data_IF_918839112269
#
_entry.id   IF_918839112269
#
_cell.length_a   1.000
_cell.length_b   1.000
_cell.length_c   1.000
_cell.angle_alpha   90.00
_cell.angle_beta   90.00
_cell.angle_gamma   90.00
#
_symmetry.space_group_name_H-M   'P 1'
#
loop_
_entity.id
_entity.type
_entity.pdbx_description
1 polymer ?
#
# COMPACT_ATOMS: atom_id res chain seq x y z
N UNK A 1 19.22 -9.38 -9.81
CA UNK A 1 18.66 -8.83 -8.39
C UNK A 1 18.62 -7.37 -7.96
N UNK A 2 18.58 -6.44 -9.45
CA UNK A 2 18.13 -5.25 -8.59
C UNK A 2 16.84 -4.93 -8.90
N UNK A 3 15.96 -5.91 -9.33
CA UNK A 3 14.15 -5.49 -9.88
C UNK A 3 13.79 -5.35 -8.00
N UNK A 4 14.37 -6.41 -7.32
CA UNK A 4 13.74 -6.68 -6.18
C UNK A 4 13.95 -5.19 -4.99
N UNK A 5 14.57 -4.76 -5.56
CA UNK A 5 15.14 -3.65 -4.28
C UNK A 5 14.43 -2.42 -4.63
N UNK A 6 14.09 -2.30 -6.10
CA UNK A 6 13.19 -0.87 -6.72
C UNK A 6 11.86 -1.48 -6.58
N UNK A 7 11.12 -2.22 -5.88
CA UNK A 7 9.54 -2.45 -5.85
C UNK A 7 9.25 -1.50 -4.92
N UNK A 8 9.88 -1.87 -3.59
CA UNK A 8 9.16 -0.78 -2.90
C UNK A 8 9.94 0.61 -2.58
N UNK A 9 10.54 1.11 -3.10
CA UNK A 9 10.77 2.61 -3.75
C UNK A 9 9.87 2.88 -4.48
N UNK A 10 9.50 2.01 -5.93
CA UNK A 10 8.89 2.58 -6.49
C UNK A 10 7.12 2.57 -6.45
N UNK A 11 6.85 1.32 -5.38
CA UNK A 11 5.67 1.81 -4.78
C UNK A 11 5.04 3.24 -3.58
N UNK A 12 6.30 3.43 -2.90
CA UNK A 12 6.12 4.44 -2.07
C UNK A 12 6.46 5.90 -3.23
N UNK A 13 6.56 5.87 -4.27
CA UNK A 13 7.06 7.02 -5.05
C UNK A 13 5.50 7.38 -5.98
N UNK A 14 5.05 5.95 -6.04
CA UNK A 14 3.65 5.53 -6.48
C UNK A 14 2.73 6.12 -5.93
N UNK A 15 2.85 6.14 -4.52
CA UNK A 15 1.69 6.76 -3.08
C UNK A 15 1.85 7.52 -2.73
N UNK A 16 3.39 8.44 -2.88
CA UNK A 16 3.10 9.77 -2.34
C UNK A 16 2.85 10.54 -3.73
N UNK A 17 2.64 10.05 -4.87
CA UNK A 17 2.38 10.73 -5.85
C UNK A 17 0.92 10.91 -5.92
N UNK A 18 0.27 9.77 -5.81
CA UNK A 18 -1.34 9.95 -5.43
C UNK A 18 -1.65 10.65 -4.44
N UNK A 19 -1.19 10.53 -3.35
CA UNK A 19 -1.48 10.98 -2.13
C UNK A 19 -1.44 13.06 -2.41
N UNK A 20 -0.78 13.24 -3.16
CA UNK A 20 -0.46 14.79 -3.42
C UNK A 20 -0.89 15.35 -4.82
N UNK A 21 -1.30 14.40 -5.58
CA UNK A 21 -2.29 14.62 -6.46
C UNK A 21 -3.85 14.94 -5.92
N UNK A 22 -4.04 13.73 -4.69
CA UNK A 22 -5.40 13.64 -3.80
C UNK A 22 -5.54 15.31 -3.48
N UNK A 23 -4.58 15.95 -2.97
CA UNK A 23 -4.58 17.03 -2.32
C UNK A 23 -5.27 18.07 -3.03
N UNK A 24 -4.69 18.09 -4.44
CA UNK A 24 -5.48 19.16 -5.36
C UNK A 24 -6.82 18.85 -5.71
N UNK A 25 -7.89 17.61 -5.25
CA UNK A 25 -9.16 17.24 -5.71
C UNK A 25 -9.77 17.96 -4.82
N UNK A 26 -10.83 18.25 -5.59
CA UNK A 26 -11.87 19.30 -4.25
C UNK A 26 -12.64 18.08 -3.42
N UNK A 27 -12.69 18.86 -1.79
CA UNK A 27 -13.34 17.69 -0.80
C UNK A 27 -14.59 18.57 -1.31
N UNK A 28 -15.80 17.48 -2.08
CA UNK A 28 -17.32 17.90 -1.31
C UNK A 28 -17.53 17.86 -0.32
N UNK A 29 -16.78 17.15 0.82
CA UNK A 29 -17.35 17.55 2.30
C UNK A 29 -16.77 18.86 3.15
N UNK A 30 -15.40 18.87 3.02
CA UNK A 30 -15.08 20.34 3.19
C UNK A 30 -15.74 21.64 2.96
N UNK A 31 -15.93 21.28 1.26
CA UNK A 31 -17.03 22.43 0.39
C UNK A 31 -18.51 22.83 0.89
N UNK A 32 -18.75 21.69 1.55
CA UNK A 32 -20.05 22.10 2.09
C UNK A 32 -20.30 22.79 3.83
N UNK A 33 -19.16 23.10 3.87
CA UNK A 33 -19.09 23.78 5.24
C UNK A 33 -18.20 24.88 5.11
N UNK A 34 -17.97 25.77 4.04
CA UNK A 34 -17.13 26.70 3.68
C UNK A 34 -18.41 27.68 3.44
N UNK A 35 -18.34 29.11 3.40
CA UNK A 35 -18.85 30.05 2.69
C UNK A 35 -18.74 30.08 1.01
N UNK A 36 -19.98 30.09 0.66
CA UNK A 36 -19.70 30.47 -0.94
C UNK A 36 -19.15 31.10 -1.66
N UNK A 37 -18.06 30.86 -2.49
CA UNK A 37 -17.32 31.65 -3.06
C UNK A 37 -15.87 31.71 -2.26
N UNK A 38 -15.58 30.91 -1.33
CA UNK A 38 -14.08 30.66 -0.69
C UNK A 38 -13.62 29.36 -1.01
N UNK A 39 -12.42 29.21 -1.52
CA UNK A 39 -11.86 27.99 -1.91
C UNK A 39 -11.20 27.20 -0.77
N UNK A 40 -10.81 26.19 -0.30
CA UNK A 40 -9.95 25.62 0.19
C UNK A 40 -8.42 25.52 0.11
N UNK A 41 -8.07 25.89 1.27
CA UNK A 41 -6.13 25.40 0.71
C UNK A 41 -5.99 24.42 0.98
N UNK A 42 -4.95 24.45 -0.02
CA UNK A 42 -4.29 22.85 0.19
C UNK A 42 -3.65 22.21 1.49
N UNK A 43 -4.64 20.97 1.82
CA UNK A 43 -4.31 20.16 3.28
C UNK A 43 -2.82 19.75 3.06
N UNK A 44 -1.73 20.94 3.42
CA UNK A 44 -0.25 20.93 3.32
C UNK A 44 0.09 19.39 4.89
N UNK A 45 -0.14 20.08 5.76
CA UNK A 45 -0.32 19.20 7.11
C UNK A 45 -1.04 17.51 6.67
N UNK A 46 -1.95 17.45 6.33
CA UNK A 46 -2.66 15.96 6.28
C UNK A 46 -1.76 15.39 5.00
N UNK A 47 -1.31 15.93 3.63
CA UNK A 47 -0.80 15.46 3.14
C UNK A 47 0.78 14.79 3.13
N UNK A 48 1.52 15.78 4.04
CA UNK A 48 2.69 15.83 4.90
C UNK A 48 2.37 14.11 5.78
N UNK A 49 1.45 14.17 6.32
CA UNK A 49 1.31 13.27 6.81
C UNK A 49 1.16 11.62 6.50
N UNK A 50 0.41 11.64 5.37
CA UNK A 50 0.15 10.62 4.50
C UNK A 50 1.44 10.24 4.04
N UNK A 51 2.30 11.40 3.42
CA UNK A 51 3.44 10.53 2.59
C UNK A 51 4.27 10.14 3.75
N UNK A 52 4.64 10.22 5.05
CA UNK A 52 5.56 9.55 6.06
C UNK A 52 4.87 8.47 6.68
N UNK A 53 3.16 8.61 6.68
CA UNK A 53 2.60 7.16 6.84
C UNK A 53 3.30 6.58 5.54
N UNK A 54 3.05 6.43 4.14
CA UNK A 54 3.30 5.55 3.08
C UNK A 54 4.86 4.95 3.33
N UNK A 55 5.81 6.04 3.75
CA UNK A 55 7.02 5.51 4.30
C UNK A 55 7.05 4.76 5.13
N UNK A 56 6.71 4.95 6.27
CA UNK A 56 6.69 4.06 7.53
C UNK A 56 6.21 2.64 6.99
N UNK A 57 4.98 2.62 5.90
CA UNK A 57 4.35 1.43 5.64
C UNK A 57 5.44 0.79 4.54
N UNK A 58 5.52 1.31 4.03
CA UNK A 58 6.80 0.60 2.83
C UNK A 58 8.18 -0.05 3.50
N UNK A 59 8.37 0.85 4.82
CA UNK A 59 9.37 0.53 5.58
C UNK A 59 8.83 -0.63 6.56
N UNK A 60 8.13 -1.09 6.70
CA UNK A 60 7.03 -2.11 7.25
C UNK A 60 7.55 -3.29 6.85
N UNK A 61 7.02 -2.96 5.38
CA UNK A 61 6.93 -3.74 4.31
C UNK A 61 8.28 -4.75 3.91
N UNK A 62 9.53 -3.79 4.21
CA UNK A 62 11.03 -4.27 4.18
C UNK A 62 11.20 -4.84 5.49
N UNK A 63 10.96 -4.55 6.37
CA UNK A 63 10.98 -5.21 7.61
C UNK A 63 10.59 -6.64 7.44
N UNK A 64 9.48 -7.22 7.20
CA UNK A 64 9.01 -7.91 7.01
C UNK A 64 9.29 -9.27 5.93
N UNK A 65 9.06 -8.54 4.32
CA UNK A 65 9.50 -8.88 3.50
C UNK A 65 11.00 -9.17 3.34
N UNK A 66 12.40 -8.53 4.02
CA UNK A 66 13.28 -8.73 3.67
C UNK A 66 13.80 -9.48 2.50
N UNK A 67 13.95 -8.24 1.34
CA UNK A 67 14.07 -8.67 0.12
C UNK A 67 15.55 -9.55 -0.39
N UNK A 68 16.54 -8.63 0.91
CA UNK A 68 17.78 -9.56 0.56
C UNK A 68 18.08 -10.68 0.83
N UNK A 69 17.13 -11.60 1.82
CA UNK A 69 17.42 -12.30 2.05
C UNK A 69 15.97 -13.39 1.44
N UNK A 70 15.24 -13.23 0.95
CA UNK A 70 13.97 -13.39 0.10
C UNK A 70 14.09 -14.67 -0.37
N UNK A 71 13.61 -15.69 -0.38
CA UNK A 71 14.05 -17.03 -1.17
C UNK A 71 12.51 -17.36 -1.18
N UNK A 72 11.95 -16.56 -1.97
CA UNK A 72 10.37 -16.71 -2.53
C UNK A 72 10.13 -17.64 -1.33
N UNK A 73 9.93 -17.42 0.25
CA UNK A 73 9.35 -17.78 1.21
C UNK A 73 7.90 -17.33 1.20
N UNK A 74 6.98 -18.62 1.20
CA UNK A 74 5.67 -18.44 1.06
C UNK A 74 4.84 -17.65 2.60
N UNK A 75 5.30 -18.21 3.62
CA UNK A 75 5.65 -18.22 4.84
C UNK A 75 5.86 -16.44 5.28
N UNK A 76 6.99 -15.57 4.40
CA UNK A 76 7.00 -14.36 4.52
C UNK A 76 6.14 -13.48 3.68
N UNK A 77 5.71 -14.06 2.80
CA UNK A 77 4.35 -13.44 1.81
C UNK A 77 3.23 -13.49 2.58
N UNK A 78 3.08 -14.43 3.26
CA UNK A 78 1.76 -14.77 3.75
C UNK A 78 1.60 -13.15 4.79
N UNK A 79 2.48 -13.75 5.81
CA UNK A 79 2.55 -13.04 7.19
C UNK A 79 2.60 -11.26 6.38
N UNK A 80 3.27 -10.70 5.31
CA UNK A 80 2.98 -9.75 4.65
C UNK A 80 1.76 -9.07 4.37
N UNK A 81 1.24 -10.20 3.58
CA UNK A 81 0.02 -10.00 2.96
C UNK A 81 -1.09 -9.82 4.02
N UNK A 82 -1.41 -10.93 5.50
CA UNK A 82 -1.87 -10.63 6.25
C UNK A 82 -2.10 -9.07 7.05
N UNK A 83 -0.36 -8.97 7.27
CA UNK A 83 -0.04 -7.21 7.88
C UNK A 83 -0.77 -6.64 6.77
N UNK A 84 -0.89 -6.27 5.79
CA UNK A 84 -1.40 -5.46 4.80
C UNK A 84 -3.13 -5.45 5.07
N UNK A 85 -3.49 -6.52 5.04
CA UNK A 85 -4.80 -6.68 4.89
C UNK A 85 -5.78 -6.44 6.19
N UNK A 86 -4.53 -6.35 7.29
CA UNK A 86 -5.11 -5.79 8.62
C UNK A 86 -5.17 -4.37 8.74
N UNK A 87 -3.71 -3.55 8.09
CA UNK A 87 -3.78 -2.13 7.86
C UNK A 87 -5.09 -1.84 7.10
N UNK A 88 -4.85 -2.59 5.77
CA UNK A 88 -6.34 -2.48 4.93
C UNK A 88 -7.73 -1.98 5.71
N UNK A 89 -7.76 -2.83 6.36
CA UNK A 89 -9.16 -2.98 7.43
C UNK A 89 -9.03 -1.82 8.01
N UNK A 90 -8.29 -1.15 8.75
CA UNK A 90 -7.96 -0.20 9.37
C UNK A 90 -8.00 1.17 8.84
N UNK A 91 -7.73 1.64 7.49
CA UNK A 91 -8.08 2.21 6.98
C UNK A 91 -9.54 1.90 5.96
N UNK A 92 -9.87 0.97 5.62
CA UNK A 92 -11.44 1.23 4.95
C UNK A 92 -12.14 1.69 6.20
N UNK A 93 -12.02 1.85 7.44
CA UNK A 93 -12.99 2.15 8.99
C UNK A 93 -13.09 3.60 8.45
N UNK A 94 -12.32 4.68 8.50
CA UNK A 94 -12.02 5.93 8.07
C UNK A 94 -12.79 6.26 6.61
N UNK A 95 -13.01 5.22 5.51
CA UNK A 95 -13.54 6.19 3.74
C UNK A 95 -14.57 6.95 3.84
N UNK A 96 -15.75 6.72 4.91
CA UNK A 96 -16.81 7.02 4.59
C UNK A 96 -17.33 8.78 4.49
N UNK A 97 -16.23 9.60 5.09
CA UNK A 97 -16.46 10.63 4.89
C UNK A 97 -14.73 11.25 4.63
N UNK A 98 -13.58 10.55 4.41
CA UNK A 98 -12.67 10.95 4.00
C UNK A 98 -12.28 11.75 2.73
N UNK A 99 -11.51 12.87 3.13
CA UNK A 99 -11.27 13.42 1.99
C UNK A 99 -10.34 13.16 0.64
N UNK A 100 -9.86 13.15 0.05
CA UNK A 100 -9.49 12.67 -1.47
C UNK A 100 -7.83 12.23 -1.37
N UNK A 101 -7.10 12.68 -0.86
CA UNK A 101 -6.30 12.46 -0.19
C UNK A 101 -5.77 10.81 0.67
N UNK A 102 -6.70 10.63 1.26
CA UNK A 102 -7.20 9.42 2.38
C UNK A 102 -7.71 8.59 1.43
N UNK A 103 -8.60 8.60 0.30
CA UNK A 103 -9.01 7.64 -0.63
C UNK A 103 -7.87 7.38 -1.59
N UNK A 104 -6.89 8.16 -2.19
CA UNK A 104 -5.82 8.11 -2.86
C UNK A 104 -4.70 7.09 -1.61
N UNK A 105 -4.57 7.43 -0.62
CA UNK A 105 -3.95 6.25 0.02
C UNK A 105 -4.58 5.03 0.26
N UNK A 106 -5.43 4.75 0.81
CA UNK A 106 -6.13 3.76 0.41
C UNK A 106 -6.05 3.10 -0.54
N UNK A 107 -6.46 3.47 -1.72
CA UNK A 107 -6.55 2.91 -3.34
C UNK A 107 -5.29 2.44 -3.59
N UNK A 108 -4.07 3.08 -3.32
CA UNK A 108 -2.52 2.75 -3.23
C UNK A 108 -2.28 1.42 -2.08
N UNK A 109 -3.37 1.35 -1.13
CA UNK A 109 -2.33 0.33 -0.16
C UNK A 109 -3.43 -0.77 -0.21
N UNK A 110 -4.75 -0.68 -1.11
CA UNK A 110 -5.20 -2.02 -1.58
C UNK A 110 -4.17 -2.62 -2.64
N UNK A 111 -3.76 -1.48 -3.64
CA UNK A 111 -3.17 -1.97 -4.83
C UNK A 111 -2.08 -2.32 -4.28
N UNK A 112 -1.44 -2.20 -3.03
CA UNK A 112 -0.02 -3.07 -2.27
C UNK A 112 -0.51 -4.40 -1.91
N UNK A 113 -1.43 -4.59 -1.00
CA UNK A 113 -2.12 -5.77 -0.21
C UNK A 113 -2.47 -6.49 -1.18
N UNK A 114 -3.27 -6.55 -3.25
CA UNK A 114 -3.75 -7.05 -3.89
C UNK A 114 -2.18 -7.95 -4.57
N UNK A 115 -1.05 -6.78 -4.75
CA UNK A 115 0.15 -7.29 -4.81
C UNK A 115 1.08 -8.41 -4.04
N UNK A 116 0.47 -8.26 -3.02
CA UNK A 116 1.19 -9.15 -1.89
C UNK A 116 0.48 -10.45 -2.05
N UNK A 117 -1.09 -10.19 -1.77
CA UNK A 117 -1.70 -11.73 -2.00
C UNK A 117 -1.45 -12.47 -3.52
N UNK A 118 -0.89 -11.50 -4.62
CA UNK A 118 -0.66 -12.53 -5.43
C UNK A 118 0.69 -13.09 -5.68
N UNK A 119 2.02 -12.42 -4.64
CA UNK A 119 3.50 -12.64 -4.15
C UNK A 119 3.02 -14.11 -3.34
N UNK A 120 2.30 -14.24 -2.62
CA UNK A 120 1.66 -15.09 -1.85
C UNK A 120 1.26 -16.48 -2.54
N UNK A 121 0.82 -16.28 -3.51
CA UNK A 121 -0.35 -17.30 -4.35
C UNK A 121 0.82 -17.71 -5.24
N UNK A 122 1.73 -16.53 -5.50
CA UNK A 122 3.16 -16.99 -6.67
C UNK A 122 3.95 -18.13 -5.63
N UNK A 123 4.75 -17.59 -4.53
CA UNK A 123 5.16 -18.48 -3.20
C UNK A 123 4.77 -19.60 -3.03
N UNK A 124 3.42 -19.88 -2.73
CA UNK A 124 3.35 -21.13 -2.39
C UNK A 124 2.54 -22.39 -3.84
N UNK A 125 2.36 -21.63 -4.82
CA UNK A 125 1.91 -22.25 -6.08
C UNK A 125 3.78 -22.53 -6.77
N UNK A 126 4.48 -22.00 -6.68
CA UNK A 126 6.13 -22.62 -6.68
C UNK A 126 6.33 -23.02 -5.26
N UNK A 127 5.88 -23.51 -4.56
CA UNK A 127 6.44 -24.54 -3.56
C UNK A 127 5.88 -25.81 -3.42
N UNK A 128 4.43 -25.90 -3.96
CA UNK A 128 4.09 -26.69 -4.48
C UNK A 128 4.12 -27.52 -5.80
N UNK A 129 4.26 -26.96 -6.22
CA UNK A 129 4.96 -27.28 -7.57
C UNK A 129 6.53 -28.45 -7.35
N UNK A 130 6.92 -27.42 -7.09
CA UNK A 130 8.62 -28.45 -6.42
C UNK A 130 8.27 -29.53 -5.28
N UNK A 131 7.53 -29.32 -4.58
CA UNK A 131 7.18 -30.81 -4.03
C UNK A 131 6.46 -31.52 -4.64
N UNK A 132 6.01 -31.55 -5.56
CA UNK A 132 5.31 -32.55 -6.50
C UNK A 132 6.75 -33.22 -7.67
N UNK A 133 7.06 -32.24 -8.39
CA UNK A 133 8.21 -32.88 -9.25
C UNK A 133 9.30 -33.71 -8.34
N UNK A 134 9.75 -33.66 -6.38
CA UNK A 134 10.60 -34.17 -6.12
C UNK A 134 9.63 -35.62 -5.48
N UNK A 135 8.65 -36.12 -5.65
CA UNK A 135 7.84 -37.42 -5.47
C UNK A 135 7.58 -38.05 -6.49
N UNK A 136 8.03 -37.62 -7.64
CA UNK A 136 7.64 -38.42 -8.80
C UNK A 136 9.06 -38.37 -9.64
N UNK A 137 10.19 -38.55 -8.44
CA UNK A 137 11.84 -38.75 -9.19
C UNK A 137 12.05 -39.80 -7.66
#
# INVERSE_FOLDING_TARGET
MIWRHLLLPLTAIAGLSMVVWGGFMPDYWMLRHLPPGVDPDYPRQAVLTFCAIILAECLLLLAVLRPGSYCRSWGRALCASLLALAIAGFWLSGFMHAPPYYGMHLQWWLLVSLGLALLTLYSAGQSWWQRRNKVSA
#
